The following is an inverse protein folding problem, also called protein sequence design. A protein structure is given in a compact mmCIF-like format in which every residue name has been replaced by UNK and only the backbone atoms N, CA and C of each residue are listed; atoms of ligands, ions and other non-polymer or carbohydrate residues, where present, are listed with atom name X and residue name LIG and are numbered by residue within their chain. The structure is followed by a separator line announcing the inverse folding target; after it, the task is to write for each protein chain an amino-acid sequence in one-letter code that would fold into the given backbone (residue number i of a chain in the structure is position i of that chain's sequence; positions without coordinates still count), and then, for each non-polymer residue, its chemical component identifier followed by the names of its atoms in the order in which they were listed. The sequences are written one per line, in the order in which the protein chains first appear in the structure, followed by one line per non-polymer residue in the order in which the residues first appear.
data_IF_575863184692
#
_entry.id   IF_575863184692
#
_cell.length_a   1.000
_cell.length_b   1.000
_cell.length_c   1.000
_cell.angle_alpha   90.00
_cell.angle_beta   90.00
_cell.angle_gamma   90.00
#
_symmetry.space_group_name_H-M   'P 1'
#
loop_
_entity.id
_entity.type
_entity.pdbx_description
1 polymer ?
#
# COMPACT_ATOMS: atom_id res chain seq x y z
N UNK A 1 8.89 -21.65 34.95
CA UNK A 1 8.59 -21.42 33.21
C UNK A 1 7.37 -20.05 33.60
N UNK A 2 7.56 -19.44 34.94
CA UNK A 2 6.43 -17.91 34.52
C UNK A 2 7.32 -16.70 35.36
N UNK A 3 8.80 -16.50 34.81
CA UNK A 3 9.40 -15.28 35.61
C UNK A 3 8.58 -14.09 34.86
N UNK A 4 8.14 -14.25 33.56
CA UNK A 4 7.98 -12.36 32.74
C UNK A 4 6.46 -12.61 33.40
N UNK A 5 6.06 -13.45 34.04
CA UNK A 5 4.53 -13.13 34.52
C UNK A 5 4.94 -12.93 36.07
N UNK A 6 5.88 -12.97 36.98
CA UNK A 6 6.22 -12.87 38.10
C UNK A 6 7.01 -11.20 38.35
N UNK A 7 7.62 -10.75 37.03
CA UNK A 7 8.22 -9.42 37.02
C UNK A 7 6.85 -8.31 36.60
N UNK A 8 6.09 -9.01 35.98
CA UNK A 8 4.49 -7.88 35.66
C UNK A 8 3.61 -7.65 36.60
N UNK A 9 3.69 -9.08 37.71
CA UNK A 9 3.08 -8.64 38.86
C UNK A 9 3.53 -8.20 40.22
N UNK A 10 4.94 -7.97 39.87
CA UNK A 10 5.82 -7.55 41.30
C UNK A 10 5.91 -5.89 41.04
N UNK A 11 5.64 -5.38 39.78
CA UNK A 11 6.00 -4.08 39.44
C UNK A 11 4.62 -4.22 38.33
N UNK A 12 3.45 -3.51 38.57
CA UNK A 12 2.19 -3.31 38.12
C UNK A 12 2.13 -1.94 37.22
N UNK A 13 2.83 -0.77 37.64
CA UNK A 13 3.04 0.63 37.11
C UNK A 13 3.68 -0.04 36.07
N UNK A 14 4.99 -0.70 35.22
CA UNK A 14 5.56 -1.08 35.00
C UNK A 14 5.48 -1.53 33.46
N UNK A 15 4.37 -2.38 33.59
CA UNK A 15 3.82 -3.86 32.62
C UNK A 15 2.52 -2.68 32.15
N UNK A 16 2.04 -2.04 33.51
CA UNK A 16 1.01 -1.00 32.40
C UNK A 16 0.89 0.21 31.52
N UNK A 17 2.29 0.84 31.89
CA UNK A 17 2.97 2.03 31.33
C UNK A 17 3.67 1.16 29.87
N UNK A 18 3.78 -0.56 29.99
CA UNK A 18 4.37 -0.65 28.95
C UNK A 18 3.22 -0.93 27.65
N UNK A 19 2.00 -1.40 28.15
CA UNK A 19 1.01 -1.88 27.51
C UNK A 19 0.26 -0.57 26.85
N UNK A 20 0.24 0.24 27.86
CA UNK A 20 -0.38 1.82 27.33
C UNK A 20 0.75 2.26 26.23
N UNK A 21 2.03 2.28 25.89
CA UNK A 21 2.77 2.85 25.36
C UNK A 21 2.73 2.25 23.65
N UNK A 22 1.98 0.76 24.04
CA UNK A 22 1.55 0.27 22.36
C UNK A 22 0.59 0.73 22.41
N UNK A 23 -0.74 0.50 22.97
CA UNK A 23 -1.84 1.11 22.80
C UNK A 23 -2.22 2.85 21.50
N UNK A 24 -1.29 3.55 22.52
CA UNK A 24 -0.68 4.75 21.82
C UNK A 24 -0.50 5.18 20.77
N UNK A 25 0.96 4.07 20.58
CA UNK A 25 1.14 3.99 19.42
C UNK A 25 0.47 3.20 18.17
N UNK A 26 -0.40 2.41 18.76
CA UNK A 26 -0.85 1.42 17.90
C UNK A 26 -2.33 2.68 17.63
N UNK A 27 -3.27 3.09 17.87
CA UNK A 27 -4.14 3.68 18.01
C UNK A 27 -3.69 4.98 16.76
N UNK A 28 -2.29 5.89 17.51
CA UNK A 28 -2.00 6.95 16.53
C UNK A 28 -2.09 6.42 14.97
N UNK A 29 -1.02 5.32 15.01
CA UNK A 29 -0.87 4.66 13.40
C UNK A 29 -2.07 4.16 12.66
N UNK A 30 -2.86 3.83 13.55
CA UNK A 30 -4.49 3.34 12.90
C UNK A 30 -5.03 4.51 12.48
N UNK A 31 -5.35 5.53 12.78
CA UNK A 31 -5.65 7.18 12.63
C UNK A 31 -5.24 7.47 11.57
N UNK A 32 -3.84 7.41 11.64
CA UNK A 32 -2.84 7.97 10.65
C UNK A 32 -2.82 7.00 8.93
N UNK A 33 -3.47 6.07 8.82
CA UNK A 33 -3.38 5.21 7.43
C UNK A 33 -4.59 5.68 6.91
N UNK A 34 -3.74 5.60 5.73
CA UNK A 34 -4.23 6.07 4.35
C UNK A 34 -5.08 5.37 4.14
N UNK A 35 -6.35 5.60 3.94
CA UNK A 35 -7.78 4.53 3.70
C UNK A 35 -7.34 5.22 1.84
N UNK A 36 -6.87 4.48 0.88
CA UNK A 36 -7.01 4.68 -0.56
C UNK A 36 -8.19 3.77 -0.89
N UNK A 37 -9.63 4.66 -1.23
CA UNK A 37 -10.58 3.74 -2.06
C UNK A 37 -10.40 2.55 -3.20
N UNK A 38 -8.86 3.06 -4.04
CA UNK A 38 -8.37 1.63 -4.72
C UNK A 38 -6.92 1.80 -4.16
N UNK A 39 -6.16 0.24 -4.70
CA UNK A 39 -5.21 0.11 -4.26
C UNK A 39 -4.19 0.75 -5.54
N UNK A 40 -3.28 1.54 -5.03
CA UNK A 40 -1.94 2.32 -6.04
C UNK A 40 -1.75 0.95 -7.44
N UNK A 41 -2.61 0.89 -7.86
CA UNK A 41 -2.23 -0.33 -9.20
C UNK A 41 -1.81 0.68 -10.08
N UNK A 42 -0.13 1.28 -10.33
CA UNK A 42 0.28 1.46 -11.49
C UNK A 42 0.50 0.44 -12.48
N UNK A 43 -1.02 0.55 -12.91
CA UNK A 43 -1.18 -0.08 -14.01
C UNK A 43 0.05 0.52 -15.39
N UNK A 44 0.98 0.16 -15.81
CA UNK A 44 1.66 0.98 -16.92
C UNK A 44 1.30 0.77 -18.01
N UNK A 45 -0.03 1.76 -18.32
CA UNK A 45 -0.07 2.02 -19.74
C UNK A 45 0.77 2.87 -20.60
N UNK A 46 1.25 1.86 -21.50
CA UNK A 46 2.12 2.95 -22.56
C UNK A 46 0.96 2.76 -23.73
N UNK A 47 0.67 4.33 -23.64
CA UNK A 47 0.14 4.99 -24.76
C UNK A 47 1.05 5.41 -26.41
N UNK A 48 0.58 4.91 -27.39
CA UNK A 48 1.54 5.02 -28.31
C UNK A 48 0.05 5.40 -28.92
N UNK A 49 0.58 6.83 -29.67
CA UNK A 49 0.29 7.95 -31.13
C UNK A 49 0.45 7.56 -32.64
N UNK A 50 -0.33 6.68 -32.87
CA UNK A 50 0.38 7.48 -34.56
C UNK A 50 -0.68 7.82 -34.99
N UNK A 51 0.35 8.90 -35.87
CA UNK A 51 -0.81 9.81 -36.88
C UNK A 51 0.15 9.34 -38.09
N UNK A 52 -1.07 8.88 -39.02
CA UNK A 52 -0.67 8.52 -40.80
C UNK A 52 -1.64 9.31 -41.48
N UNK A 53 -1.66 10.80 -41.72
CA UNK A 53 -2.68 11.31 -42.14
C UNK A 53 -2.98 11.05 -43.83
N UNK A 54 -3.63 10.42 -44.31
CA UNK A 54 -4.22 9.55 -45.66
C UNK A 54 -4.11 8.10 -45.86
N UNK A 55 -3.70 7.38 -44.73
CA UNK A 55 -3.90 5.78 -44.89
C UNK A 55 -5.25 5.61 -44.41
N UNK A 56 -5.35 4.54 -44.73
CA UNK A 56 -6.43 3.78 -44.66
C UNK A 56 -6.29 2.91 -43.61
N UNK A 57 -7.74 2.68 -42.23
CA UNK A 57 -7.30 2.43 -40.85
C UNK A 57 -6.44 1.20 -41.36
N UNK A 58 -7.04 0.52 -42.28
CA UNK A 58 -6.34 -0.77 -42.71
C UNK A 58 -4.86 -1.55 -42.94
N UNK A 59 -4.57 -0.15 -43.30
CA UNK A 59 -3.05 0.26 -43.36
C UNK A 59 -2.69 0.56 -42.27
N UNK A 60 -3.27 1.61 -41.85
CA UNK A 60 -2.20 1.51 -39.82
C UNK A 60 -2.00 0.24 -38.87
N UNK A 61 -3.09 -0.39 -39.59
CA UNK A 61 -2.82 -1.82 -38.75
C UNK A 61 -2.06 -2.80 -39.33
N UNK A 62 -1.80 -3.03 -40.06
CA UNK A 62 -1.09 -3.78 -41.17
C UNK A 62 0.46 -3.42 -41.08
N UNK A 63 0.91 -1.91 -40.99
CA UNK A 63 2.30 -1.88 -41.25
C UNK A 63 2.94 -1.23 -39.94
N UNK A 64 1.73 -0.83 -38.69
CA UNK A 64 2.70 -0.27 -37.93
C UNK A 64 2.26 -0.84 -36.19
N UNK A 65 0.96 -1.62 -36.07
CA UNK A 65 0.25 -2.16 -35.18
C UNK A 65 0.66 -3.57 -35.38
N UNK A 66 0.78 -4.15 -36.09
CA UNK A 66 0.93 -5.74 -36.19
C UNK A 66 2.02 -5.98 -36.35
N UNK A 67 3.42 -5.08 -36.43
CA UNK A 67 4.83 -5.25 -36.92
C UNK A 67 5.22 -4.98 -35.61
#
# INVERSE_FOLDING_TARGET
MQWLAEICVKRPVFATMLIMSLVVVGGFSFFRLGVDLFPKVDFPTITVTVRNPGASPQEIETEVTEK
#
